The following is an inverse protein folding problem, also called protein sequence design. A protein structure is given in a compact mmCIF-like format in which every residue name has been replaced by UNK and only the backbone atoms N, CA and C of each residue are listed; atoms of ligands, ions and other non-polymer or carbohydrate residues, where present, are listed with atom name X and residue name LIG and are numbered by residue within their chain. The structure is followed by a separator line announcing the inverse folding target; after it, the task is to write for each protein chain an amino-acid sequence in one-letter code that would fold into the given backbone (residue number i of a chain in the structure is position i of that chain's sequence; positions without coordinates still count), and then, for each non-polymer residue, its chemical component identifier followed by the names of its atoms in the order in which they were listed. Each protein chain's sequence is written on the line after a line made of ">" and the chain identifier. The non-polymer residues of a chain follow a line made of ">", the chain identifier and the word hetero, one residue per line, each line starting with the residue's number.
data_IF_597064047390
#
_entry.id   IF_597064047390
#
_cell.length_a   1.000
_cell.length_b   1.000
_cell.length_c   1.000
_cell.angle_alpha   90.00
_cell.angle_beta   90.00
_cell.angle_gamma   90.00
#
_symmetry.space_group_name_H-M   'P 1'
#
loop_
_entity.id
_entity.type
_entity.pdbx_description
1 polymer ?
#
# COMPACT_ATOMS: atom_id res chain seq x y z
N UNK A 1 14.34 -1.73 24.57
CA UNK A 1 13.88 -0.46 23.48
C UNK A 1 12.45 -0.72 22.94
N UNK A 2 11.29 -0.08 23.96
CA UNK A 2 10.19 -0.48 22.90
C UNK A 2 10.25 0.01 21.53
N UNK A 3 9.40 -0.84 20.81
CA UNK A 3 9.37 -0.56 19.39
C UNK A 3 8.65 0.46 19.05
N UNK A 4 8.69 1.16 17.77
CA UNK A 4 8.19 2.45 17.47
C UNK A 4 7.01 1.67 16.60
N UNK A 5 6.02 2.40 16.89
CA UNK A 5 4.43 1.89 15.70
C UNK A 5 3.70 3.05 15.47
N UNK A 6 3.41 2.65 14.29
CA UNK A 6 2.27 3.81 14.27
C UNK A 6 1.02 2.93 13.19
N UNK A 7 -0.10 3.54 13.63
CA UNK A 7 -1.33 2.62 13.37
C UNK A 7 -1.95 3.71 12.41
N UNK A 8 -2.21 3.03 10.96
CA UNK A 8 -3.33 4.19 10.30
C UNK A 8 -4.53 3.66 9.70
N UNK A 9 -5.60 4.61 9.47
CA UNK A 9 -6.59 4.54 8.99
C UNK A 9 -6.83 5.23 7.85
N UNK A 10 -6.94 4.35 6.43
CA UNK A 10 -7.37 5.26 5.10
C UNK A 10 -8.80 4.91 4.23
N UNK A 11 -9.48 6.62 4.54
CA UNK A 11 -11.10 5.84 4.52
C UNK A 11 -11.55 6.00 2.73
N UNK A 12 -10.81 4.23 2.22
CA UNK A 12 -11.00 4.71 1.07
C UNK A 12 -11.44 2.87 0.25
N UNK A 13 -11.88 2.77 -0.90
CA UNK A 13 -11.81 1.39 -1.25
C UNK A 13 -10.75 0.99 -1.55
N UNK A 14 -10.23 -0.02 -1.30
CA UNK A 14 -9.33 -0.93 -1.40
C UNK A 14 -9.09 -1.14 -2.99
N UNK A 15 -8.28 -0.88 -3.37
CA UNK A 15 -8.35 -0.78 -5.10
C UNK A 15 -6.86 -2.26 -5.70
N UNK A 16 -7.18 -2.83 -6.11
CA UNK A 16 -5.90 -3.77 -6.43
C UNK A 16 -4.61 -3.42 -7.70
N UNK A 17 -3.96 -3.50 -7.15
CA UNK A 17 -3.03 -2.95 -8.97
C UNK A 17 -2.81 -3.40 -9.83
N UNK A 18 -3.30 -2.31 -10.75
CA UNK A 18 -3.47 -2.84 -12.14
C UNK A 18 -2.05 -3.39 -12.75
N UNK A 19 -2.31 -4.46 -13.38
CA UNK A 19 -1.14 -4.49 -14.18
C UNK A 19 -0.46 -3.80 -15.36
N UNK A 20 0.48 -3.65 -15.52
CA UNK A 20 0.83 -3.01 -16.63
C UNK A 20 0.89 -2.83 -17.61
N UNK A 21 -0.07 -1.41 -18.19
CA UNK A 21 0.13 -1.45 -19.51
C UNK A 21 0.98 -0.89 -20.57
N UNK A 22 1.38 -1.73 -21.67
CA UNK A 22 2.18 -1.66 -22.89
C UNK A 22 1.79 -1.35 -23.84
N UNK A 23 2.55 0.34 -24.36
CA UNK A 23 2.17 0.72 -25.78
C UNK A 23 3.48 0.71 -26.86
N UNK A 24 3.45 0.49 -27.53
CA UNK A 24 4.39 0.26 -29.29
C UNK A 24 3.86 1.51 -29.27
N UNK A 25 5.41 2.49 -29.64
CA UNK A 25 5.26 3.55 -30.64
C UNK A 25 6.18 3.38 -31.78
N UNK A 26 6.34 3.51 -33.00
CA UNK A 26 7.39 3.05 -33.94
C UNK A 26 7.67 4.58 -34.41
N UNK A 27 9.39 4.55 -34.43
CA UNK A 27 10.43 5.84 -34.05
C UNK A 27 11.35 5.36 -35.90
N UNK A 28 11.19 5.63 -37.13
CA UNK A 28 12.82 5.16 -37.42
C UNK A 28 12.57 3.93 -37.56
N UNK A 29 11.95 3.22 -37.80
CA UNK A 29 11.53 1.72 -38.08
C UNK A 29 12.12 1.02 -36.65
N UNK A 30 12.03 1.65 -35.47
CA UNK A 30 12.25 0.64 -34.14
C UNK A 30 11.34 0.99 -33.65
N UNK A 31 11.13 0.14 -32.72
CA UNK A 31 9.66 -0.01 -31.77
C UNK A 31 10.42 -0.08 -30.27
N UNK A 32 9.69 1.11 -29.82
CA UNK A 32 9.83 1.74 -28.29
C UNK A 32 8.55 1.54 -27.21
N UNK A 33 8.78 0.51 -26.71
CA UNK A 33 7.61 0.56 -25.63
C UNK A 33 7.67 1.41 -24.26
N UNK A 34 6.56 1.44 -23.88
CA UNK A 34 6.10 2.29 -23.04
C UNK A 34 5.27 1.74 -22.37
N UNK A 35 5.71 1.22 -20.66
CA UNK A 35 4.84 0.76 -19.55
C UNK A 35 4.01 2.37 -18.73
N UNK A 36 3.10 2.03 -18.81
CA UNK A 36 2.46 3.18 -17.72
C UNK A 36 1.36 2.60 -17.06
N UNK A 37 0.96 3.23 -15.85
CA UNK A 37 0.26 3.01 -14.73
C UNK A 37 -1.32 3.62 -14.94
N UNK A 38 -2.28 2.94 -15.28
CA UNK A 38 -3.58 3.99 -15.02
C UNK A 38 -3.47 5.27 -14.39
N UNK A 39 -4.32 6.51 -14.93
CA UNK A 39 -4.72 7.47 -13.97
C UNK A 39 -5.21 7.57 -12.89
N UNK A 40 -5.99 6.56 -13.21
CA UNK A 40 -6.76 5.92 -11.78
C UNK A 40 -5.88 5.48 -10.02
N UNK A 41 -4.82 4.93 -11.35
CA UNK A 41 -4.13 4.09 -10.08
C UNK A 41 -3.59 4.70 -9.29
N UNK A 42 -2.59 5.97 -10.53
CA UNK A 42 -1.96 7.06 -9.84
C UNK A 42 -2.55 7.78 -8.72
N UNK A 43 -3.84 8.46 -9.28
CA UNK A 43 -4.68 9.34 -8.00
C UNK A 43 -5.17 8.39 -6.97
N UNK A 44 -5.11 7.52 -7.02
CA UNK A 44 -5.12 6.28 -5.90
C UNK A 44 -4.46 6.18 -5.28
N UNK A 45 -3.21 6.08 -5.84
CA UNK A 45 -1.71 6.16 -4.68
C UNK A 45 -1.93 7.13 -4.09
N UNK A 46 -1.64 8.77 -5.11
CA UNK A 46 -1.24 9.66 -4.47
C UNK A 46 -2.75 10.32 -2.96
N UNK A 47 -3.66 9.91 -3.26
CA UNK A 47 -4.90 9.88 -2.39
C UNK A 47 -4.27 9.27 -0.96
N UNK A 48 -3.57 7.70 -1.07
CA UNK A 48 -3.08 7.12 -0.05
C UNK A 48 -2.18 8.05 0.45
N UNK A 49 -1.42 8.46 -0.16
CA UNK A 49 -0.14 9.02 0.18
C UNK A 49 -0.59 10.55 0.73
N UNK A 50 -1.53 11.26 0.60
CA UNK A 50 -1.91 12.34 1.32
C UNK A 50 -2.35 12.30 2.32
N UNK A 51 -3.14 11.05 2.73
CA UNK A 51 -3.36 10.58 3.94
C UNK A 51 -2.31 10.66 4.74
N UNK A 52 -1.43 9.50 4.24
CA UNK A 52 -0.24 8.95 5.34
C UNK A 52 -0.07 9.95 5.73
N UNK A 53 0.65 10.87 4.59
CA UNK A 53 1.62 12.64 4.96
C UNK A 53 0.29 12.93 6.36
N UNK A 54 -0.81 13.29 6.47
CA UNK A 54 -1.43 13.77 7.14
C UNK A 54 -1.60 12.93 8.40
N UNK A 55 -0.88 11.88 8.76
CA UNK A 55 -1.44 11.34 9.60
C UNK A 55 0.32 11.38 10.08
N UNK A 56 1.43 11.11 9.38
CA UNK A 56 2.25 10.64 9.38
C UNK A 56 3.18 11.91 9.97
N UNK A 57 3.25 12.38 11.30
CA UNK A 57 4.28 13.38 12.01
C UNK A 57 5.59 13.00 11.91
N UNK A 58 6.22 12.32 11.39
CA UNK A 58 7.72 11.36 11.68
C UNK A 58 8.53 11.43 10.23
N UNK A 59 9.74 11.80 9.94
CA UNK A 59 10.42 11.72 8.95
C UNK A 59 10.56 10.05 8.40
N UNK A 60 11.06 9.99 7.22
CA UNK A 60 10.79 8.96 6.98
C UNK A 60 11.64 7.54 7.14
N UNK A 61 11.27 6.45 7.12
CA UNK A 61 12.08 5.38 8.04
C UNK A 61 12.96 5.21 6.75
N UNK A 62 14.88 5.49 7.53
CA UNK A 62 15.78 5.65 6.62
C UNK A 62 16.01 4.16 5.84
N UNK A 63 16.25 3.59 5.11
CA UNK A 63 16.66 2.19 4.35
C UNK A 63 17.13 1.17 5.01
N UNK A 64 18.20 1.11 6.32
CA UNK A 64 18.67 0.44 7.36
C UNK A 64 18.34 0.01 7.75
N UNK A 65 16.99 0.57 8.30
CA UNK A 65 16.10 0.27 9.63
C UNK A 65 14.85 -0.77 8.95
N UNK A 66 14.84 -2.10 9.35
CA UNK A 66 13.89 -3.10 9.18
C UNK A 66 12.85 -2.70 9.42
N UNK A 67 11.15 -2.73 8.61
CA UNK A 67 9.86 -2.89 9.79
C UNK A 67 9.31 -3.86 9.20
N UNK A 68 8.09 -4.15 10.17
CA UNK A 68 7.09 -5.25 9.78
C UNK A 68 6.05 -4.57 9.41
N UNK A 69 4.70 -5.14 8.58
CA UNK A 69 3.72 -4.20 7.74
C UNK A 69 2.65 -5.12 8.37
N UNK A 70 1.67 -4.65 8.95
CA UNK A 70 0.26 -5.40 9.27
C UNK A 70 -0.82 -4.35 8.74
N UNK A 71 -1.68 -5.54 7.60
CA UNK A 71 -2.86 -4.21 6.76
C UNK A 71 -3.70 -5.13 6.31
N UNK A 72 -4.64 -4.73 7.08
CA UNK A 72 -6.11 -5.01 6.52
C UNK A 72 -7.32 -4.37 5.53
N UNK A 73 -7.73 -5.08 4.76
CA UNK A 73 -8.55 -4.19 3.72
C UNK A 73 -9.87 -4.69 4.25
N UNK A 74 -11.04 -4.00 4.23
CA UNK A 74 -12.48 -3.94 4.41
C UNK A 74 -12.85 -3.70 3.25
N UNK A 75 -13.29 -4.56 2.36
CA UNK A 75 -13.78 -5.04 1.46
C UNK A 75 -15.56 -4.89 1.27
N UNK A 76 -16.13 -4.32 0.25
CA UNK A 76 -17.43 -5.04 -0.06
C UNK A 76 -17.64 -6.44 -0.42
N UNK A 77 -18.55 -6.85 -0.16
CA UNK A 77 -18.74 -8.13 0.08
C UNK A 77 -18.72 -8.79 -1.96
N UNK A 78 -18.64 -8.04 -2.88
CA UNK A 78 -18.74 -8.26 -4.13
C UNK A 78 -17.45 -8.11 -4.81
N UNK A 79 -16.71 -7.55 -3.72
CA UNK A 79 -15.17 -7.17 -4.08
C UNK A 79 -14.38 -8.41 -3.49
N UNK A 80 -14.60 -9.37 -2.08
CA UNK A 80 -14.21 -9.54 -1.24
C UNK A 80 -13.38 -10.89 -2.08
N UNK A 81 -14.05 -11.91 -2.76
CA UNK A 81 -13.18 -12.88 -3.84
C UNK A 81 -12.85 -12.45 -5.07
N UNK A 82 -13.02 -11.28 -5.51
CA UNK A 82 -12.71 -10.50 -6.82
C UNK A 82 -11.04 -10.17 -6.72
N UNK A 83 -10.62 -9.50 -5.64
CA UNK A 83 -9.61 -8.96 -5.57
C UNK A 83 -8.75 -9.78 -5.06
N UNK A 84 -7.14 -10.02 -5.49
CA UNK A 84 -6.38 -10.34 -5.27
C UNK A 84 -5.62 -9.74 -4.05
N UNK A 85 -5.44 -10.56 -2.97
CA UNK A 85 -4.96 -9.66 -1.69
C UNK A 85 -3.33 -9.26 -1.87
N UNK A 86 -2.54 -9.51 -2.79
CA UNK A 86 -0.89 -9.48 -2.79
C UNK A 86 -1.20 -8.15 -3.87
N UNK A 87 -1.82 -8.37 -4.91
CA UNK A 87 -2.28 -6.74 -5.60
C UNK A 87 -2.62 -5.78 -5.18
N UNK A 88 -3.61 -5.96 -3.84
CA UNK A 88 -4.09 -4.86 -2.86
C UNK A 88 -2.85 -4.41 -1.81
N UNK A 89 -1.79 -5.46 -1.46
CA UNK A 89 -0.72 -4.83 -1.04
C UNK A 89 0.17 -4.45 -1.62
N UNK A 90 0.43 -4.63 -2.79
CA UNK A 90 1.20 -3.98 -3.88
C UNK A 90 1.04 -2.13 -4.14
N UNK A 91 -0.23 -2.23 -4.13
CA UNK A 91 -1.04 -0.67 -4.65
C UNK A 91 -0.69 -0.11 -3.11
N UNK A 92 -0.67 -0.70 -1.93
CA UNK A 92 -0.62 -0.20 -0.83
C UNK A 92 1.16 0.30 -0.49
N UNK A 93 1.40 -0.79 -0.78
CA UNK A 93 3.02 -0.18 -0.78
C UNK A 93 3.49 0.54 -1.37
N UNK A 94 3.27 0.46 -2.89
CA UNK A 94 3.59 1.48 -3.90
C UNK A 94 3.40 3.16 -3.27
N UNK A 95 2.16 3.07 -2.51
CA UNK A 95 1.65 4.27 -2.34
C UNK A 95 2.71 4.95 -1.10
N UNK A 96 3.15 3.90 0.03
CA UNK A 96 3.66 3.95 1.55
C UNK A 96 4.95 4.89 1.00
N UNK A 97 5.60 3.52 -0.31
CA UNK A 97 6.86 4.09 -0.27
C UNK A 97 7.72 5.56 -0.99
N UNK A 98 8.58 6.13 -0.17
CA UNK A 98 8.84 7.56 0.01
C UNK A 98 8.02 8.19 1.03
N UNK A 99 6.96 8.08 1.93
CA UNK A 99 6.68 8.44 2.30
C UNK A 99 7.04 8.03 4.05
N UNK A 100 6.50 7.19 4.26
CA UNK A 100 6.76 5.98 5.48
C UNK A 100 7.93 5.49 5.74
N UNK A 101 8.52 4.92 4.19
CA UNK A 101 9.72 4.31 4.45
C UNK A 101 10.59 4.51 3.23
N UNK A 102 12.05 4.34 2.80
CA UNK A 102 12.83 4.33 1.89
C UNK A 102 12.27 3.66 0.98
N UNK A 103 12.55 2.33 1.23
CA UNK A 103 12.18 1.03 -0.12
C UNK A 103 11.78 -0.23 0.54
N UNK A 104 10.54 -0.20 0.14
CA UNK A 104 10.52 -1.77 0.39
C UNK A 104 11.27 -2.77 1.07
N UNK A 105 11.82 -3.11 0.35
CA UNK A 105 13.46 -3.77 0.88
C UNK A 105 13.61 -3.78 2.49
N UNK A 106 13.53 -2.72 2.96
CA UNK A 106 13.08 -2.44 4.24
C UNK A 106 11.96 -3.61 5.13
N UNK A 107 10.81 -4.23 4.78
CA UNK A 107 9.78 -4.47 4.80
C UNK A 107 10.13 -6.59 5.49
N UNK A 108 10.65 -6.32 6.27
CA UNK A 108 10.84 -7.72 6.60
C UNK A 108 9.87 -8.91 6.86
N UNK A 109 9.16 -8.33 7.25
CA UNK A 109 7.67 -9.11 7.84
C UNK A 109 6.37 -7.95 7.47
N UNK A 110 5.75 -9.21 6.66
CA UNK A 110 4.29 -8.39 6.06
C UNK A 110 3.12 -9.37 6.73
N UNK A 111 2.09 -9.04 7.20
CA UNK A 111 0.64 -10.07 7.56
C UNK A 111 -0.29 -8.87 6.45
N UNK A 112 -1.23 -9.72 5.69
CA UNK A 112 -2.43 -8.91 5.47
C UNK A 112 -3.96 -9.68 5.38
N UNK A 113 -4.58 -9.34 5.98
CA UNK A 113 -6.00 -9.67 5.94
C UNK A 113 -7.30 -9.05 4.86
N UNK A 114 -8.22 -9.98 4.65
CA UNK A 114 -9.60 -9.02 3.76
C UNK A 114 -10.47 -9.49 4.86
N UNK A 115 -11.78 -8.35 4.88
CA UNK A 115 -13.17 -8.72 5.58
C UNK A 115 -13.85 -7.71 4.69
N UNK A 116 -15.12 -8.47 4.97
CA UNK A 116 -16.30 -8.25 4.56
C UNK A 116 -16.61 -7.02 5.47
N UNK A 117 -16.46 -5.54 4.88
CA UNK A 117 -16.98 -4.33 5.54
C UNK A 117 -18.58 -4.29 6.31
N UNK A 118 -19.30 -5.16 5.81
CA UNK A 118 -20.92 -5.40 6.56
C UNK A 118 -20.69 -5.90 8.29
N UNK A 119 -19.78 -6.71 8.44
CA UNK A 119 -19.74 -7.48 9.56
C UNK A 119 -19.60 -7.36 11.30
N UNK A 120 -18.95 -6.14 10.99
CA UNK A 120 -18.44 -5.48 12.21
C UNK A 120 -18.76 -4.71 12.74
N UNK A 121 -20.01 -4.24 12.96
CA UNK A 121 -20.83 -2.98 14.07
C UNK A 121 -20.22 -2.11 15.08
N UNK A 122 -18.68 -1.99 14.85
CA UNK A 122 -18.22 -0.95 15.53
C UNK A 122 -17.28 -0.03 14.66
N UNK A 123 -17.33 0.60 14.10
CA UNK A 123 -16.08 1.48 13.94
C UNK A 123 -15.41 1.69 12.37
N UNK A 124 -15.22 2.44 11.25
CA UNK A 124 -15.28 3.57 10.73
C UNK A 124 -16.28 2.82 9.22
N UNK A 125 -17.11 4.06 8.76
CA UNK A 125 -17.59 3.56 7.43
C UNK A 125 -17.36 2.47 6.73
N UNK A 126 -18.02 1.56 5.76
CA UNK A 126 -17.19 0.96 4.90
C UNK A 126 -17.22 1.62 3.46
N UNK A 127 -15.89 1.29 2.47
CA UNK A 127 -14.52 0.74 2.89
C UNK A 127 -13.45 1.70 3.33
N UNK A 128 -12.89 0.79 3.94
CA UNK A 128 -11.19 1.34 4.21
C UNK A 128 -10.15 0.64 4.41
N UNK A 129 -9.07 0.47 4.77
CA UNK A 129 -8.07 0.06 5.15
C UNK A 129 -7.03 0.14 6.15
N UNK A 130 -6.63 -0.49 6.99
CA UNK A 130 -6.04 -0.64 8.11
C UNK A 130 -4.70 -1.14 8.12
N UNK A 131 -3.93 -0.16 8.38
CA UNK A 131 -2.12 -0.23 8.35
C UNK A 131 -1.80 0.11 9.75
N UNK A 132 -0.55 -0.83 9.92
CA UNK A 132 0.30 -0.98 11.39
C UNK A 132 1.82 -0.92 10.23
N UNK A 133 2.39 0.03 10.86
CA UNK A 133 3.70 -0.40 10.82
C UNK A 133 4.53 -0.51 11.85
N UNK A 134 5.67 -1.51 11.96
CA UNK A 134 6.61 -1.52 13.72
C UNK A 134 7.96 -1.83 13.22
N UNK A 135 8.71 -0.72 13.98
CA UNK A 135 10.00 -0.24 13.59
C UNK A 135 10.77 -1.73 14.26
N UNK A 136 11.41 -2.62 13.52
CA UNK A 136 12.25 -3.70 13.99
C UNK A 136 13.17 -3.31 14.69
N UNK A 137 13.91 -3.95 15.88
CA UNK A 137 15.09 -4.00 15.90
C UNK A 137 16.16 -3.87 15.56
N UNK A 138 17.26 -3.59 14.63
CA UNK A 138 18.70 -3.89 13.87
C UNK A 138 19.16 -5.48 14.41
N UNK A 139 18.60 -6.55 13.69
CA UNK A 139 18.57 -7.49 13.95
C UNK A 139 20.06 -8.03 12.65
N UNK A 140 20.91 -7.64 12.50
CA UNK A 140 21.93 -8.05 11.61
C UNK A 140 22.78 -8.84 12.67
N UNK A 141 22.73 -9.87 12.56
CA UNK A 141 23.23 -10.85 13.66
C UNK A 141 24.79 -11.09 12.68
#
# INVERSE_FOLDING_TARGET
>A
MKPKIWDFIINTEPIPQERPRFTVSYRKGRAYGRVYESQKMKKYKEFIGWELKRQYKSSIIPKYIPIAIECIFFLKEKNFFKMDIDNLIKALLDAMQGIIFENDNQIIRLSAGKYISKELGIIPQPPCIEIKVIVLPDRRI
#
